data_IF_658770266859
#
_entry.id   IF_658770266859
#
_cell.length_a   1.000
_cell.length_b   1.000
_cell.length_c   1.000
_cell.angle_alpha   90.00
_cell.angle_beta   90.00
_cell.angle_gamma   90.00
#
_symmetry.space_group_name_H-M   'P 1'
#
loop_
_entity.id
_entity.type
_entity.pdbx_description
1 polymer ?
#
# COMPACT_ATOMS: atom_id res chain seq x y z
N UNK A 1 -31.99 3.03 -13.42
CA UNK A 1 -31.03 3.54 -13.30
C UNK A 1 -30.92 2.87 -11.80
N UNK A 2 -30.21 1.86 -10.97
CA UNK A 2 -29.83 1.34 -9.69
C UNK A 2 -29.76 2.78 -8.50
N UNK A 3 -30.38 3.17 -7.65
CA UNK A 3 -30.20 4.01 -6.69
C UNK A 3 -28.53 4.34 -6.07
N UNK A 4 -27.70 5.44 -6.57
CA UNK A 4 -26.72 5.50 -6.13
C UNK A 4 -26.77 5.04 -4.70
N UNK A 5 -26.09 4.26 -3.79
CA UNK A 5 -25.58 4.01 -2.65
C UNK A 5 -24.75 5.27 -1.68
N UNK A 6 -25.50 5.98 -1.12
CA UNK A 6 -24.57 6.81 0.14
C UNK A 6 -23.70 6.31 0.58
N UNK A 7 -22.28 7.01 0.20
CA UNK A 7 -21.03 7.06 0.80
C UNK A 7 -21.21 7.54 2.41
N UNK A 8 -21.03 6.80 3.30
CA UNK A 8 -20.89 7.44 4.92
C UNK A 8 -19.65 7.45 5.54
N UNK A 9 -18.53 6.72 4.70
CA UNK A 9 -17.24 6.89 5.16
C UNK A 9 -16.42 5.77 4.09
N UNK A 10 -15.14 6.38 4.63
CA UNK A 10 -13.66 5.39 3.61
C UNK A 10 -12.80 5.13 4.62
N UNK A 11 -12.26 3.97 4.37
CA UNK A 11 -11.21 3.42 5.11
C UNK A 11 -10.02 3.08 4.30
N UNK A 12 -8.89 3.61 4.80
CA UNK A 12 -7.64 3.42 4.07
C UNK A 12 -6.52 2.35 5.33
N UNK A 13 -6.50 1.09 4.91
CA UNK A 13 -5.54 -0.04 5.73
C UNK A 13 -4.64 -0.51 4.57
N UNK A 14 -3.76 -0.77 5.21
CA UNK A 14 -2.16 -1.56 4.58
C UNK A 14 -2.45 -2.85 5.60
N UNK A 15 -2.87 -3.73 5.09
CA UNK A 15 -3.07 -5.24 5.97
C UNK A 15 -2.29 -6.33 4.24
N UNK A 16 -1.51 -7.16 5.14
CA UNK A 16 -0.83 -8.23 4.41
C UNK A 16 -1.84 -9.45 3.68
N UNK A 17 -1.30 -9.33 2.58
CA UNK A 17 -2.06 -9.71 1.45
C UNK A 17 -2.42 -11.36 1.49
N UNK A 18 -3.01 -11.78 1.75
CA UNK A 18 -3.53 -13.19 2.12
C UNK A 18 -3.62 -13.69 3.50
N UNK A 19 -3.24 -12.61 4.27
CA UNK A 19 -3.32 -13.04 5.73
C UNK A 19 -3.90 -11.69 6.71
N UNK A 20 -5.05 -11.41 6.11
CA UNK A 20 -6.02 -10.65 6.71
C UNK A 20 -6.34 -11.43 7.68
N UNK A 21 -6.94 -10.82 9.22
CA UNK A 21 -7.32 -11.30 10.24
C UNK A 21 -8.34 -10.31 10.84
N UNK A 22 -9.10 -10.70 11.59
CA UNK A 22 -10.12 -9.71 12.55
C UNK A 22 -9.34 -8.63 13.31
N UNK A 23 -8.22 -9.60 13.93
CA UNK A 23 -7.39 -8.37 14.80
C UNK A 23 -7.14 -7.23 14.24
N UNK A 24 -6.63 -6.54 15.17
CA UNK A 24 -5.87 -4.89 14.78
C UNK A 24 -4.66 -4.93 13.86
N UNK A 25 -4.80 -3.79 12.51
CA UNK A 25 -6.10 -2.56 12.70
C UNK A 25 -7.44 -3.53 11.79
N UNK A 26 -7.64 -4.31 11.62
CA UNK A 26 -8.72 -4.81 10.54
C UNK A 26 -10.40 -4.20 11.37
N UNK A 27 -10.03 -5.14 12.62
CA UNK A 27 -11.28 -5.54 13.45
C UNK A 27 -11.63 -3.85 14.03
N UNK A 28 -10.70 -2.89 14.60
CA UNK A 28 -11.38 -1.86 14.95
C UNK A 28 -11.70 -0.77 13.73
N UNK A 29 -11.47 -0.83 13.26
CA UNK A 29 -11.22 0.19 11.78
C UNK A 29 -12.95 -0.04 10.62
N UNK A 30 -13.07 -1.26 10.66
CA UNK A 30 -14.10 -2.01 9.88
C UNK A 30 -15.88 -1.73 11.22
N UNK A 31 -15.30 -1.99 12.62
CA UNK A 31 -16.14 -1.92 13.31
C UNK A 31 -16.67 -0.87 13.67
N UNK A 32 -16.18 0.00 13.71
CA UNK A 32 -16.53 1.89 14.03
C UNK A 32 -17.77 2.04 13.09
N UNK A 33 -17.11 1.96 11.71
CA UNK A 33 -18.69 2.13 10.66
C UNK A 33 -19.63 0.67 10.77
N UNK A 34 -19.79 -0.30 11.13
CA UNK A 34 -20.57 -1.25 11.42
C UNK A 34 -20.26 -2.46 10.36
N UNK A 35 -19.59 -2.25 9.55
CA UNK A 35 -19.06 -3.53 8.81
C UNK A 35 -19.25 -4.71 8.92
N UNK A 36 -19.35 -6.28 8.38
CA UNK A 36 -19.01 -7.37 8.41
C UNK A 36 -17.56 -7.48 8.59
N UNK A 37 -17.19 -7.84 9.29
CA UNK A 37 -15.27 -8.24 9.57
C UNK A 37 -15.21 -9.17 8.82
N UNK A 38 -15.61 -10.55 9.14
CA UNK A 38 -15.65 -11.89 8.78
C UNK A 38 -15.66 -11.90 6.71
N UNK A 39 -16.87 -10.41 6.49
CA UNK A 39 -16.76 -11.13 5.09
C UNK A 39 -16.11 -10.39 4.03
N UNK A 40 -15.00 -8.88 4.48
CA UNK A 40 -14.36 -7.90 4.21
C UNK A 40 -13.07 -9.35 4.53
N UNK A 41 -12.83 -9.94 5.51
CA UNK A 41 -11.60 -10.92 5.81
C UNK A 41 -11.33 -11.68 4.33
N UNK A 42 -12.82 -12.58 4.33
CA UNK A 42 -12.84 -13.32 3.11
C UNK A 42 -12.40 -13.01 1.47
N UNK A 43 -12.86 -12.01 1.28
CA UNK A 43 -12.94 -11.60 0.26
C UNK A 43 -11.79 -10.84 -0.17
N UNK A 44 -11.13 -9.68 1.19
CA UNK A 44 -9.75 -9.34 0.74
C UNK A 44 -8.41 -10.08 0.45
N UNK A 45 -8.71 -11.96 1.24
CA UNK A 45 -7.69 -13.05 1.17
C UNK A 45 -7.87 -13.51 0.16
N UNK A 46 -9.35 -13.57 -0.80
CA UNK A 46 -9.66 -14.22 -2.06
C UNK A 46 -8.92 -12.90 -3.02
N UNK A 47 -8.87 -11.94 -2.97
CA UNK A 47 -8.50 -10.93 -4.05
C UNK A 47 -6.85 -11.10 -3.81
N UNK A 48 -6.04 -11.20 -2.73
CA UNK A 48 -5.03 -10.54 -2.65
C UNK A 48 -4.03 -12.15 -2.57
N UNK A 49 -4.43 -13.36 -2.62
CA UNK A 49 -3.85 -14.17 -2.61
C UNK A 49 -2.80 -14.57 -3.18
N UNK A 50 -2.89 -14.11 -4.62
CA UNK A 50 -1.54 -14.10 -5.77
C UNK A 50 -0.80 -12.83 -5.15
N UNK A 51 -0.90 -12.25 -4.67
CA UNK A 51 0.16 -11.25 -3.54
C UNK A 51 0.39 -11.28 -2.33
N UNK A 52 0.38 -13.06 -1.95
CA UNK A 52 0.61 -13.46 -0.61
C UNK A 52 2.06 -13.29 -0.02
N UNK A 53 2.34 -12.33 0.89
CA UNK A 53 3.25 -12.36 1.37
C UNK A 53 4.27 -10.50 1.15
N UNK A 54 3.38 -9.76 0.30
CA UNK A 54 2.91 -8.72 0.03
C UNK A 54 2.39 -7.45 1.31
N UNK A 55 2.69 -6.54 1.41
CA UNK A 55 1.80 -5.41 1.88
C UNK A 55 1.32 -4.76 0.98
N UNK A 56 -0.24 -5.14 1.15
CA UNK A 56 -1.01 -4.68 0.27
C UNK A 56 -2.21 -3.81 0.73
N UNK A 57 -1.81 -2.27 0.21
CA UNK A 57 -2.98 -1.11 0.56
C UNK A 57 -4.28 -1.30 0.18
N UNK A 58 -5.25 -0.91 0.84
CA UNK A 58 -6.77 -1.36 0.40
C UNK A 58 -7.14 0.30 1.06
N UNK A 59 -8.28 0.48 -0.43
CA UNK A 59 -9.52 1.38 0.04
C UNK A 59 -10.70 0.64 0.26
N UNK A 60 -11.59 1.32 1.62
CA UNK A 60 -12.79 0.39 1.63
C UNK A 60 -13.75 1.79 2.11
N UNK A 61 -14.68 1.80 0.80
CA UNK A 61 -15.57 2.51 0.64
C UNK A 61 -16.96 1.84 1.27
N UNK A 62 -17.17 2.45 2.62
CA UNK A 62 -18.78 2.04 3.35
C UNK A 62 -20.09 2.64 3.06
N UNK A 63 -21.05 2.11 2.45
CA UNK A 63 -22.35 2.89 2.19
C UNK A 63 -23.24 2.51 3.25
N UNK A 64 -24.83 3.34 3.82
CA UNK A 64 -25.52 3.92 4.64
C UNK A 64 -25.93 2.42 4.45
N UNK A 65 -26.12 1.45 4.27
CA UNK A 65 -26.73 0.10 4.49
C UNK A 65 -25.43 -1.06 5.01
N UNK A 66 -24.97 -0.53 5.27
CA UNK A 66 -23.65 -1.53 5.88
C UNK A 66 -22.78 -2.19 4.98
N UNK A 67 -23.46 -2.20 3.63
CA UNK A 67 -22.61 -2.44 1.95
C UNK A 67 -21.11 -1.81 2.47
N UNK A 68 -19.90 -2.89 1.69
CA UNK A 68 -18.89 -2.24 1.11
C UNK A 68 -18.57 -2.37 0.26
N UNK A 69 -17.48 -1.48 -0.79
CA UNK A 69 -17.04 -1.84 -1.75
C UNK A 69 -15.47 -1.71 -1.36
N UNK A 70 -14.25 -2.20 -1.97
CA UNK A 70 -13.01 -2.22 -1.54
C UNK A 70 -12.23 -2.49 -2.59
N UNK A 71 -11.10 -1.85 -2.78
CA UNK A 71 -10.13 -1.46 -3.83
C UNK A 71 -8.65 -1.60 -3.59
N UNK A 72 -8.33 -3.03 -4.22
CA UNK A 72 -6.83 -3.02 -3.85
C UNK A 72 -5.82 -2.22 -4.34
N UNK A 73 -4.66 -1.49 -4.20
CA UNK A 73 -3.47 -0.86 -4.93
C UNK A 73 -2.20 -1.67 -4.84
N UNK A 74 -1.10 -1.30 -5.68
CA UNK A 74 0.17 -1.63 -5.63
C UNK A 74 0.83 -1.93 -4.17
N UNK A 75 1.86 -2.36 -3.62
CA UNK A 75 2.14 -2.37 -2.75
C UNK A 75 2.84 -1.18 -2.48
N UNK A 76 2.78 -0.47 -1.25
CA UNK A 76 3.59 0.57 -0.67
C UNK A 76 5.13 0.99 -1.20
N UNK A 77 5.30 1.69 -2.10
CA UNK A 77 6.56 2.61 -2.50
C UNK A 77 7.93 2.33 -0.97
N UNK A 78 7.22 2.35 0.01
CA UNK A 78 8.31 2.15 1.10
C UNK A 78 8.72 0.62 1.26
N UNK A 79 7.68 -0.10 0.69
CA UNK A 79 7.67 -1.28 1.01
C UNK A 79 8.76 -1.90 0.20
N UNK A 80 8.88 -1.83 -0.96
CA UNK A 80 9.09 -2.20 -2.21
C UNK A 80 10.90 -1.49 -2.17
N UNK A 81 10.64 -0.38 -1.76
CA UNK A 81 12.13 0.28 -1.61
C UNK A 81 13.24 -0.30 -0.19
N UNK A 82 12.67 -0.79 0.68
CA UNK A 82 12.96 -1.68 1.90
C UNK A 82 13.79 -3.30 1.81
N UNK A 83 12.67 -3.78 0.79
CA UNK A 83 13.00 -5.10 0.15
C UNK A 83 14.37 -5.08 -0.67
N UNK A 84 14.04 -3.93 -1.38
CA UNK A 84 15.38 -3.76 -2.35
C UNK A 84 16.76 -3.32 -2.00
N UNK A 85 16.54 -2.75 -0.78
CA UNK A 85 17.63 -2.15 0.03
C UNK A 85 17.84 -3.44 0.70
N UNK A 86 16.98 -4.53 1.26
CA UNK A 86 17.30 -5.43 2.03
C UNK A 86 17.43 -5.23 3.46
N UNK A 87 16.96 -4.10 3.80
CA UNK A 87 16.52 -3.41 5.12
C UNK A 87 15.17 -3.81 5.93
N UNK A 88 15.13 -3.73 6.97
CA UNK A 88 13.82 -3.77 7.55
C UNK A 88 12.89 -2.57 7.84
N UNK A 89 14.01 -1.58 8.22
CA UNK A 89 13.01 -0.45 8.49
C UNK A 89 14.42 0.91 7.90
N UNK A 90 13.65 2.17 7.64
CA UNK A 90 14.15 3.23 7.29
C UNK A 90 14.91 3.67 8.66
N UNK A 91 15.51 5.10 8.09
CA UNK A 91 16.59 5.55 9.26
C UNK A 91 15.12 6.95 10.01
N UNK A 92 15.31 7.19 11.27
CA UNK A 92 14.71 7.57 11.79
C UNK A 92 15.34 8.75 11.77
N UNK A 93 16.32 9.63 11.36
CA UNK A 93 16.74 10.67 11.07
C UNK A 93 17.39 10.94 9.76
N UNK A 94 16.55 10.42 8.67
CA UNK A 94 17.19 10.32 7.22
C UNK A 94 18.40 11.78 6.90
N UNK A 95 18.18 12.77 7.05
CA UNK A 95 18.88 13.61 6.61
C UNK A 95 20.34 13.25 7.20
N UNK A 96 20.52 12.64 8.29
CA UNK A 96 21.76 13.01 9.21
C UNK A 96 22.29 11.07 8.81
N UNK A 97 21.36 10.70 9.23
CA UNK A 97 21.77 8.96 9.04
C UNK A 97 21.00 7.93 8.15
N UNK A 98 21.80 7.77 7.04
CA UNK A 98 21.71 6.99 5.88
C UNK A 98 21.84 4.84 6.29
N UNK A 99 20.80 4.44 6.19
CA UNK A 99 20.93 3.14 6.69
C UNK A 99 21.23 2.47 5.06
N UNK A 100 20.80 2.64 4.30
CA UNK A 100 20.82 1.56 3.12
C UNK A 100 21.62 2.46 1.47
N UNK A 101 21.77 1.96 0.55
CA UNK A 101 21.88 2.49 -0.97
C UNK A 101 21.41 1.63 -1.87
N UNK A 102 20.45 2.28 -2.43
CA UNK A 102 19.87 1.30 -3.94
C UNK A 102 20.10 1.97 -5.37
N UNK A 103 20.19 1.35 -6.07
CA UNK A 103 21.13 1.80 -7.60
C UNK A 103 19.57 2.15 -7.78
N UNK A 104 19.60 3.12 -9.46
CA UNK A 104 19.07 3.49 -10.35
C UNK A 104 18.09 2.31 -10.82
N UNK A 105 18.85 1.69 -11.48
CA UNK A 105 17.68 0.22 -11.83
C UNK A 105 17.06 -0.66 -11.18
N UNK A 106 17.33 -0.55 -9.49
CA UNK A 106 16.34 -0.69 -8.77
C UNK A 106 15.14 -0.15 -8.69
N UNK A 107 15.40 1.51 -8.35
CA UNK A 107 13.86 2.54 -8.53
C UNK A 107 13.39 2.10 -9.80
N UNK A 108 13.89 2.07 -10.95
CA UNK A 108 13.01 2.41 -12.17
C UNK A 108 12.31 1.09 -11.97
N UNK A 109 12.82 -1.03 -11.62
CA UNK A 109 11.99 -1.33 -11.72
C UNK A 109 10.29 -1.71 -10.52
N UNK A 110 11.47 -1.19 -8.82
CA UNK A 110 9.80 -0.39 -8.56
C UNK A 110 8.89 0.48 -9.02
N UNK A 111 9.65 1.28 -9.95
CA UNK A 111 8.41 2.71 -10.34
C UNK A 111 7.78 1.92 -11.66
N UNK A 112 8.12 0.89 -11.95
CA UNK A 112 7.67 0.04 -12.85
C UNK A 112 6.31 -1.19 -12.23
N UNK A 113 6.78 -1.16 -10.92
CA UNK A 113 5.79 -2.44 -10.47
C UNK A 113 4.51 -1.36 -9.90
N UNK A 114 4.81 0.04 -9.60
CA UNK A 114 3.77 0.34 -9.04
C UNK A 114 3.13 1.67 -10.24
N UNK A 115 3.47 1.56 -11.39
CA UNK A 115 3.01 2.54 -12.38
C UNK A 115 1.66 2.38 -12.08
N UNK A 116 1.12 1.56 -12.18
CA UNK A 116 -0.64 1.81 -12.73
C UNK A 116 -1.03 2.82 -11.26
N UNK A 117 -0.18 3.44 -9.90
CA UNK A 117 -0.93 3.88 -9.29
C UNK A 117 -0.29 5.55 -8.97
N UNK A 118 0.62 5.43 -10.08
CA UNK A 118 1.29 6.74 -9.99
C UNK A 118 0.90 7.37 -11.37
N UNK A 119 0.78 8.84 -10.90
CA UNK A 119 0.57 9.76 -11.93
C UNK A 119 1.68 10.54 -13.07
N UNK A 120 2.51 9.50 -13.08
CA UNK A 120 3.47 9.56 -13.94
C UNK A 120 3.52 9.34 -15.13
N UNK A 121 4.02 10.07 -16.07
CA UNK A 121 3.40 9.47 -17.53
C UNK A 121 4.65 8.53 -18.36
N UNK A 122 5.75 8.86 -18.05
CA UNK A 122 6.82 7.86 -18.18
C UNK A 122 7.65 7.28 -16.74
N UNK A 123 8.63 6.10 -17.11
CA UNK A 123 9.61 5.58 -16.43
C UNK A 123 10.37 6.57 -15.43
N UNK A 124 10.80 7.48 -16.26
CA UNK A 124 11.65 8.43 -15.79
C UNK A 124 11.18 9.41 -14.67
N UNK A 125 10.37 9.87 -14.61
CA UNK A 125 9.20 10.40 -14.02
C UNK A 125 8.69 9.86 -12.75
N UNK A 126 8.17 8.49 -13.26
CA UNK A 126 7.94 7.79 -11.29
C UNK A 126 9.48 6.95 -11.00
N UNK A 127 10.97 7.15 -11.50
CA UNK A 127 11.89 6.96 -11.20
C UNK A 127 11.89 7.93 -10.33
N UNK A 128 11.74 9.42 -10.10
CA UNK A 128 12.33 10.36 -9.50
C UNK A 128 11.37 10.49 -7.94
N UNK A 129 9.69 10.05 -8.53
CA UNK A 129 9.34 9.63 -7.21
C UNK A 129 9.44 8.78 -6.25
N UNK A 130 9.83 7.90 -6.49
CA UNK A 130 10.24 6.46 -5.77
C UNK A 130 11.73 7.05 -5.38
N UNK A 131 12.69 7.49 -6.09
CA UNK A 131 13.65 8.18 -5.34
C UNK A 131 13.39 9.38 -4.37
N UNK A 132 12.40 9.81 -4.30
CA UNK A 132 12.21 10.62 -3.50
C UNK A 132 11.74 10.24 -2.32
N UNK A 133 10.81 9.49 -2.56
CA UNK A 133 10.63 8.37 -1.07
C UNK A 133 12.20 7.77 -0.34
N UNK A 134 12.81 6.86 -1.53
CA UNK A 134 14.08 6.71 -0.90
C UNK A 134 14.29 7.44 -0.08
N UNK A 135 14.87 9.01 -0.60
CA UNK A 135 15.30 9.65 0.11
C UNK A 135 15.01 10.14 1.43
N UNK A 136 13.51 10.35 1.92
CA UNK A 136 12.82 10.33 2.95
C UNK A 136 12.97 9.17 3.45
N UNK A 137 13.27 8.01 3.57
CA UNK A 137 13.90 7.19 4.14
C UNK A 137 15.39 6.75 4.85
N UNK A 138 15.90 7.88 4.09
CA UNK A 138 17.39 7.77 4.54
C UNK A 138 18.41 6.77 3.62
N UNK A 139 17.60 6.29 2.33
CA UNK A 139 18.15 5.25 1.72
C UNK A 139 18.85 6.27 0.31
N UNK A 140 19.96 6.16 -0.01
CA UNK A 140 20.84 7.02 -1.22
C UNK A 140 20.64 6.11 -2.22
N UNK A 141 20.35 6.90 -3.48
CA UNK A 141 20.33 5.98 -4.58
C UNK A 141 21.87 6.84 -5.89
N UNK A 142 21.96 5.46 -6.07
CA UNK A 142 23.20 5.42 -6.95
C UNK A 142 23.06 5.19 -8.28
N UNK A 143 23.59 5.83 -9.20
CA UNK A 143 23.26 5.47 -11.22
C UNK A 143 23.55 4.29 -10.80
#
# INVERSE_FOLDING_TARGET
MAPKKKVTGFIKLQIQAGAATPAPPVGPALGQHGVNIMEFVKAYNAATESQKGQIVPVEITVYEDRSFDFITKTPPASRLILKAAGVEKGSAIPHKTKVANITMAQVKEIATTKMADLNANDIEAAAKIIAGTARSMGITVSA
#
